data_IF_774689733989
#
_entry.id   IF_774689733989
#
_cell.length_a   1.000
_cell.length_b   1.000
_cell.length_c   1.000
_cell.angle_alpha   90.00
_cell.angle_beta   90.00
_cell.angle_gamma   90.00
#
_symmetry.space_group_name_H-M   'P 1'
#
loop_
_entity.id
_entity.type
_entity.pdbx_description
1 polymer ?
#
# COMPACT_ATOMS: atom_id res chain seq x y z
N UNK A 1 -0.41 10.17 19.27
CA UNK A 1 -1.01 10.48 18.44
C UNK A 1 -1.00 11.63 17.96
N UNK A 2 -0.11 11.48 16.52
CA UNK A 2 -0.14 12.98 15.57
C UNK A 2 -1.01 13.00 14.97
N UNK A 3 -2.24 14.38 15.10
CA UNK A 3 -3.34 14.75 14.14
C UNK A 3 -2.66 15.42 13.55
N UNK A 4 -3.06 15.63 12.25
CA UNK A 4 -2.91 16.39 10.95
C UNK A 4 -3.97 17.10 11.22
N UNK A 5 -3.84 18.61 11.43
CA UNK A 5 -4.68 19.70 11.88
C UNK A 5 -5.32 20.14 10.31
N UNK A 6 -6.57 20.17 10.61
CA UNK A 6 -7.52 20.26 9.36
C UNK A 6 -6.95 21.22 8.19
N UNK A 7 -6.56 22.51 8.57
CA UNK A 7 -6.31 23.01 7.64
C UNK A 7 -5.07 22.31 6.63
N UNK A 8 -4.08 21.98 7.38
CA UNK A 8 -3.01 20.76 6.98
C UNK A 8 -3.24 20.07 5.69
N UNK A 9 -4.70 19.32 6.41
CA UNK A 9 -5.07 17.96 5.64
C UNK A 9 -5.67 18.52 4.44
N UNK A 10 -6.56 20.09 4.39
CA UNK A 10 -7.07 20.13 3.38
C UNK A 10 -6.26 21.07 2.55
N UNK A 11 -4.73 21.47 2.49
CA UNK A 11 -3.92 21.45 1.78
C UNK A 11 -3.28 20.77 1.11
N UNK A 12 -2.78 19.52 1.57
CA UNK A 12 -2.67 18.13 0.79
C UNK A 12 -3.62 18.00 0.31
N UNK A 13 -4.71 17.85 0.40
CA UNK A 13 -5.71 17.58 -1.30
C UNK A 13 -5.81 18.34 -1.97
N UNK A 14 -5.53 19.42 -1.81
CA UNK A 14 -5.38 20.72 -2.92
C UNK A 14 -3.93 20.82 -3.87
N UNK A 15 -2.69 20.38 -2.83
CA UNK A 15 -1.55 20.18 -3.49
C UNK A 15 -1.77 18.43 -4.30
N UNK A 16 -2.57 17.29 -3.72
CA UNK A 16 -2.48 16.33 -4.40
C UNK A 16 -3.33 16.41 -6.24
N UNK A 17 -4.44 17.33 -5.77
CA UNK A 17 -5.06 17.93 -6.96
C UNK A 17 -4.11 18.55 -8.08
N UNK A 18 -3.20 19.41 -7.65
CA UNK A 18 -2.35 20.32 -8.93
C UNK A 18 -1.02 19.43 -9.01
N UNK A 19 -0.32 18.91 -7.71
CA UNK A 19 0.79 18.03 -8.35
C UNK A 19 0.62 16.55 -9.23
N UNK A 20 -0.52 16.07 -8.72
CA UNK A 20 -0.72 14.42 -9.01
C UNK A 20 -2.00 14.74 -9.91
N UNK A 21 -2.09 14.54 -11.45
CA UNK A 21 -2.52 13.87 -12.29
C UNK A 21 -1.93 12.39 -12.58
N UNK A 22 -2.94 11.56 -11.84
CA UNK A 22 -2.75 10.15 -12.75
C UNK A 22 -2.56 9.76 -13.70
N UNK A 23 -1.76 9.04 -14.14
CA UNK A 23 -1.74 8.56 -15.20
C UNK A 23 -2.66 7.23 -15.90
N UNK A 24 -2.98 7.51 -16.58
CA UNK A 24 -3.73 6.14 -17.13
C UNK A 24 -2.83 5.08 -17.98
N UNK A 25 -2.87 4.19 -17.29
CA UNK A 25 -2.02 3.06 -17.77
C UNK A 25 -2.77 1.50 -17.95
N UNK A 26 -1.61 0.79 -18.20
CA UNK A 26 -2.11 -0.88 -18.19
C UNK A 26 -1.88 -1.14 -16.53
N UNK A 27 -3.26 -1.69 -16.10
CA UNK A 27 -2.88 -2.55 -15.13
C UNK A 27 -3.51 -3.65 -15.32
N UNK A 28 -2.71 -4.73 -15.09
CA UNK A 28 -2.42 -6.55 -15.12
C UNK A 28 -4.54 -7.01 -14.86
N UNK A 29 -4.73 -7.83 -15.79
CA UNK A 29 -6.01 -8.29 -15.39
C UNK A 29 -6.13 -9.33 -14.60
N UNK A 30 -4.78 -9.97 -14.33
CA UNK A 30 -4.41 -11.43 -13.76
C UNK A 30 -3.97 -10.92 -12.15
N UNK A 31 -3.79 -9.90 -11.97
CA UNK A 31 -3.35 -9.42 -10.45
C UNK A 31 -4.86 -9.52 -9.74
N UNK A 32 -4.55 -9.64 -8.47
CA UNK A 32 -5.97 -9.58 -7.62
C UNK A 32 -6.06 -8.02 -7.15
N UNK A 33 -7.11 -7.96 -6.66
CA UNK A 33 -8.04 -6.38 -6.88
C UNK A 33 -9.43 -6.64 -5.43
N UNK A 34 -8.94 -5.56 -4.62
CA UNK A 34 -9.56 -5.20 -3.75
C UNK A 34 -10.94 -4.78 -4.08
N UNK A 35 -12.23 -5.54 -4.15
CA UNK A 35 -13.45 -4.98 -4.94
C UNK A 35 -14.33 -3.70 -4.23
N UNK A 36 -14.82 -2.79 -4.47
CA UNK A 36 -15.00 -1.93 -3.57
C UNK A 36 -16.57 -1.29 -4.56
N UNK A 37 -17.38 -1.86 -3.15
CA UNK A 37 -18.79 -1.39 -3.11
C UNK A 37 -19.06 0.00 -3.06
N UNK A 38 -20.00 0.93 -3.72
CA UNK A 38 -19.90 2.33 -3.75
C UNK A 38 -20.94 2.35 -2.67
N UNK A 39 -22.20 1.61 -3.16
CA UNK A 39 -23.73 1.85 -2.36
C UNK A 39 -22.88 1.44 -0.60
N UNK A 40 -22.69 0.29 -0.08
CA UNK A 40 -22.52 0.22 0.90
C UNK A 40 -20.85 0.52 1.57
N UNK A 41 -20.39 1.21 0.88
CA UNK A 41 -18.74 1.73 0.95
C UNK A 41 -18.39 0.74 1.68
N UNK A 42 -18.45 -0.53 1.51
CA UNK A 42 -17.71 -1.86 1.37
C UNK A 42 -16.10 -2.24 0.52
N UNK A 43 -15.05 -2.42 1.33
CA UNK A 43 -14.05 -3.52 0.60
C UNK A 43 -13.83 -5.05 0.39
N UNK A 44 -13.97 -5.45 -0.18
CA UNK A 44 -13.67 -7.03 0.06
C UNK A 44 -12.48 -7.40 -0.89
N UNK A 45 -11.38 -7.98 0.28
CA UNK A 45 -9.97 -8.15 0.03
C UNK A 45 -10.17 -9.77 -0.63
N UNK A 46 -9.62 -9.91 -1.78
CA UNK A 46 -9.37 -11.45 -2.12
C UNK A 46 -8.89 -11.99 -1.39
N UNK A 47 -8.98 -13.36 -1.61
CA UNK A 47 -7.85 -14.71 -0.76
C UNK A 47 -6.71 -14.34 -0.92
N UNK A 48 -6.10 -14.02 -1.34
CA UNK A 48 -4.79 -13.84 -1.59
C UNK A 48 -3.81 -12.76 -1.28
N UNK A 49 -4.87 -11.52 -0.68
CA UNK A 49 -4.48 -10.61 0.37
C UNK A 49 -5.34 -10.93 2.01
N UNK A 50 -5.86 -11.86 2.24
CA UNK A 50 -6.75 -11.91 3.39
C UNK A 50 -5.97 -12.20 4.41
N UNK A 51 -4.84 -12.91 4.34
CA UNK A 51 -3.83 -13.43 4.91
C UNK A 51 -3.03 -12.11 5.78
N UNK A 52 -2.43 -11.39 4.37
CA UNK A 52 -1.45 -10.27 4.46
C UNK A 52 -1.45 -9.54 3.23
N UNK A 53 -0.93 -7.81 3.56
CA UNK A 53 -0.94 -7.61 1.87
C UNK A 53 0.15 -6.91 1.77
N UNK A 54 1.11 -7.39 2.75
CA UNK A 54 2.65 -6.42 2.44
C UNK A 54 3.50 -7.58 3.43
N UNK A 55 4.95 -7.14 3.69
CA UNK A 55 6.00 -7.48 4.87
C UNK A 55 6.19 -6.35 5.06
N UNK A 56 7.46 -6.31 5.79
CA UNK A 56 7.88 -5.04 6.45
C UNK A 56 9.34 -5.09 5.82
N UNK A 57 9.75 -4.00 5.37
CA UNK A 57 11.54 -3.79 4.62
C UNK A 57 10.83 -3.87 3.01
N UNK A 58 9.45 -4.29 2.24
CA UNK A 58 9.46 -4.66 1.32
C UNK A 58 9.46 -3.44 0.25
N UNK A 59 10.38 -2.72 0.08
CA UNK A 59 10.76 -1.49 -1.01
C UNK A 59 9.79 -1.82 -2.21
N UNK A 60 8.67 -0.92 -2.37
CA UNK A 60 7.84 -0.33 -3.21
C UNK A 60 7.98 -2.34 -4.02
N UNK A 61 8.13 -3.30 -3.21
CA UNK A 61 7.68 -4.49 -4.40
C UNK A 61 5.82 -4.96 -4.09
N UNK A 62 5.42 -4.47 -3.76
CA UNK A 62 3.76 -4.78 -3.75
C UNK A 62 2.66 -3.27 -3.86
N UNK A 63 2.31 -3.68 -5.04
CA UNK A 63 1.51 -2.83 -5.18
C UNK A 63 0.06 -3.16 -5.23
N UNK A 64 -1.14 -2.82 -4.11
CA UNK A 64 -2.52 -2.95 -4.16
C UNK A 64 -3.27 -2.36 -5.42
N UNK A 65 -3.99 -3.29 -5.64
CA UNK A 65 -5.08 -2.84 -6.82
C UNK A 65 -6.71 -2.30 -6.03
N UNK A 66 -7.31 -1.94 -6.47
CA UNK A 66 -8.74 -1.23 -6.03
C UNK A 66 -9.54 -1.36 -7.39
N UNK A 67 -10.78 -2.21 -7.50
CA UNK A 67 -11.81 -2.19 -8.48
C UNK A 67 -12.80 -1.49 -7.93
N UNK A 68 -13.52 -0.40 -8.54
CA UNK A 68 -14.52 0.32 -7.85
C UNK A 68 -15.64 0.65 -9.09
N UNK A 69 -16.88 1.06 -9.14
CA UNK A 69 -17.82 1.58 -9.91
C UNK A 69 -16.82 2.60 -10.62
N UNK A 70 -17.37 2.94 -12.12
CA UNK A 70 -16.85 4.62 -12.21
C UNK A 70 -17.70 5.57 -11.99
N UNK A 71 -19.27 5.39 -12.21
CA UNK A 71 -20.29 5.95 -11.84
C UNK A 71 -20.54 5.61 -10.64
N UNK A 72 -20.60 7.24 -9.68
CA UNK A 72 -21.66 7.10 -8.51
C UNK A 72 -22.81 7.66 -8.05
N UNK A 73 -24.01 8.13 -8.34
CA UNK A 73 -25.01 9.31 -7.86
C UNK A 73 -24.64 10.33 -9.31
N UNK A 74 -24.51 9.28 -10.56
CA UNK A 74 -24.40 10.04 -11.95
C UNK A 74 -23.09 11.06 -11.94
N UNK A 75 -21.96 10.86 -10.49
CA UNK A 75 -20.58 11.05 -10.74
C UNK A 75 -19.65 10.24 -11.34
N UNK A 76 -18.97 10.86 -12.58
CA UNK A 76 -17.84 10.17 -12.53
C UNK A 76 -16.42 10.25 -12.06
N UNK A 77 -16.13 9.11 -11.11
CA UNK A 77 -15.06 9.20 -10.50
C UNK A 77 -13.71 9.31 -11.22
N UNK A 78 -13.83 9.00 -12.67
CA UNK A 78 -12.65 8.98 -13.39
C UNK A 78 -12.28 10.07 -13.30
N UNK A 79 -12.96 10.78 -13.31
CA UNK A 79 -12.47 12.78 -13.55
C UNK A 79 -12.64 13.36 -12.03
N UNK A 80 -12.17 12.87 -11.28
CA UNK A 80 -12.16 12.97 -9.82
C UNK A 80 -10.37 12.42 -9.41
N UNK A 81 -9.95 13.34 -8.44
CA UNK A 81 -8.90 12.88 -7.88
C UNK A 81 -9.00 12.02 -6.79
N UNK A 82 -7.90 11.03 -6.27
CA UNK A 82 -8.28 9.99 -5.09
C UNK A 82 -6.95 9.71 -4.91
N UNK A 83 -7.31 9.57 -3.32
CA UNK A 83 -5.75 9.11 -2.49
C UNK A 83 -6.53 7.88 -1.56
N UNK A 84 -5.16 7.22 -1.27
CA UNK A 84 -5.49 6.31 -0.07
C UNK A 84 -5.14 7.07 1.12
N UNK A 85 -6.47 7.04 1.82
CA UNK A 85 -5.99 7.51 3.55
C UNK A 85 -5.53 6.31 4.22
N UNK A 86 -4.46 6.16 4.76
CA UNK A 86 -4.15 5.26 5.91
C UNK A 86 -3.85 5.34 7.23
N UNK A 87 -3.35 4.27 7.88
CA UNK A 87 -3.22 4.31 8.97
C UNK A 87 -2.04 3.68 9.42
N UNK A 88 -0.81 3.58 9.70
CA UNK A 88 0.29 2.69 9.79
C UNK A 88 -0.09 1.93 10.87
N UNK A 89 0.88 0.80 11.58
CA UNK A 89 0.56 0.07 12.34
C UNK A 89 1.05 0.64 13.72
N UNK A 90 0.58 0.14 14.76
CA UNK A 90 1.58 0.60 16.24
C UNK A 90 1.97 -0.18 16.67
N UNK A 91 3.09 0.17 17.05
CA UNK A 91 4.11 -0.81 17.75
C UNK A 91 4.27 -0.16 19.13
N UNK A 92 3.44 -1.49 20.26
CA UNK A 92 4.26 -0.73 21.75
C UNK A 92 5.18 -1.36 22.10
N UNK A 93 5.64 -1.93 22.00
CA UNK A 93 6.76 -3.11 22.22
C UNK A 93 8.07 -1.76 22.21
N UNK A 94 8.11 -1.23 20.89
CA UNK A 94 9.03 -0.43 20.49
C UNK A 94 8.76 0.90 20.72
N UNK A 95 7.71 1.07 21.21
CA UNK A 95 6.95 2.54 21.12
C UNK A 95 7.17 3.20 20.06
N UNK A 96 6.52 3.01 18.90
CA UNK A 96 6.29 3.35 17.72
C UNK A 96 4.75 3.92 18.03
N UNK A 97 4.15 4.90 17.70
CA UNK A 97 3.20 5.25 17.33
C UNK A 97 2.86 5.44 16.01
N UNK A 98 1.54 4.71 15.95
CA UNK A 98 0.62 5.04 14.97
C UNK A 98 0.45 6.36 14.09
N UNK A 99 0.40 6.26 12.36
CA UNK A 99 0.50 7.56 12.00
C UNK A 99 -0.43 7.62 10.89
N UNK A 100 -1.38 8.65 10.73
CA UNK A 100 -1.82 8.92 9.60
C UNK A 100 -0.78 9.33 8.66
N UNK A 101 -1.59 8.44 6.91
CA UNK A 101 -0.60 9.06 6.35
C UNK A 101 -1.91 9.00 4.89
N UNK A 102 -1.58 9.68 3.45
CA UNK A 102 -2.37 9.84 2.36
C UNK A 102 -1.42 9.59 1.65
N UNK A 103 -1.74 8.69 0.52
CA UNK A 103 -1.08 8.40 -0.97
C UNK A 103 -1.81 8.28 -1.86
N UNK A 104 -1.31 9.56 -2.85
CA UNK A 104 -2.19 10.48 -4.23
C UNK A 104 -2.24 8.99 -5.23
N UNK A 105 -3.44 8.76 -6.11
CA UNK A 105 -3.47 7.41 -6.86
C UNK A 105 -2.79 8.23 -7.69
N UNK A 106 -1.79 7.36 -8.41
CA UNK A 106 -1.00 7.78 -9.63
C UNK A 106 -1.29 7.39 -10.81
N UNK A 107 -1.42 5.90 -10.94
CA UNK A 107 -2.00 4.94 -11.78
C UNK A 107 -3.56 4.57 -12.00
N UNK A 108 -3.86 4.91 -13.07
CA UNK A 108 -5.57 4.14 -13.14
C UNK A 108 -5.79 3.81 -14.37
N UNK A 109 -6.70 2.63 -14.55
CA UNK A 109 -7.15 2.20 -15.78
C UNK A 109 -8.46 1.85 -15.78
N UNK A 110 -9.21 1.58 -16.89
CA UNK A 110 -10.84 1.23 -16.94
C UNK A 110 -10.89 -0.41 -17.87
N UNK A 111 -11.80 -0.65 -17.54
CA UNK A 111 -12.09 -1.89 -18.00
C UNK A 111 -13.70 -1.75 -18.04
N UNK A 112 -13.91 -3.28 -19.02
CA UNK A 112 -15.70 -3.51 -18.98
C UNK A 112 -16.24 -4.47 -18.30
N UNK A 113 -17.14 -4.45 -17.64
CA UNK A 113 -17.62 -5.57 -16.98
C UNK A 113 -18.83 -5.96 -17.06
N UNK A 114 -19.48 -6.69 -18.31
CA UNK A 114 -20.32 -6.71 -19.08
C UNK A 114 -21.14 -5.36 -19.34
N UNK A 115 -21.83 -4.84 -18.51
CA UNK A 115 -22.71 -3.14 -19.08
C UNK A 115 -22.00 -2.10 -18.25
N UNK A 116 -21.29 -2.78 -17.33
CA UNK A 116 -20.85 -1.47 -16.49
C UNK A 116 -18.82 -1.32 -16.72
N UNK A 117 -18.80 0.33 -16.65
CA UNK A 117 -17.07 0.32 -16.78
C UNK A 117 -17.08 0.63 -15.23
N UNK A 118 -15.55 -0.73 -14.93
CA UNK A 118 -14.56 -0.08 -13.31
C UNK A 118 -13.86 0.25 -13.62
N UNK A 119 -12.70 1.11 -12.61
CA UNK A 119 -12.49 2.21 -12.71
C UNK A 119 -11.08 0.98 -12.03
N UNK A 120 -9.86 1.11 -12.40
CA UNK A 120 -8.99 0.31 -11.59
C UNK A 120 -8.19 1.07 -10.74
N UNK A 121 -7.18 1.16 -9.36
CA UNK A 121 -6.44 2.22 -8.98
C UNK A 121 -5.75 1.64 -8.63
N UNK A 122 -4.35 2.14 -8.70
CA UNK A 122 -2.77 1.49 -7.94
C UNK A 122 -2.12 2.07 -6.55
N UNK A 123 -2.26 1.32 -5.75
CA UNK A 123 -1.62 1.78 -4.62
C UNK A 123 -0.07 0.86 -4.71
N UNK A 124 0.48 1.91 -5.29
CA UNK A 124 2.05 1.09 -4.35
C UNK A 124 2.88 1.35 -3.21
N UNK A 125 2.43 0.56 -2.03
CA UNK A 125 3.20 0.39 -0.97
C UNK A 125 4.60 0.52 -0.74
N UNK A 126 4.51 1.78 -0.44
CA UNK A 126 5.90 2.41 -0.14
C UNK A 126 6.41 2.13 1.39
N UNK A 127 7.85 2.37 1.72
CA UNK A 127 8.42 1.82 2.92
C UNK A 127 7.69 2.48 4.42
N UNK A 128 6.76 3.24 4.20
CA UNK A 128 5.79 4.13 5.14
C UNK A 128 4.54 3.31 5.75
N UNK A 129 3.88 2.97 4.44
CA UNK A 129 2.91 1.35 4.98
C UNK A 129 3.17 0.49 5.29
N UNK A 130 4.74 0.43 4.57
CA UNK A 130 4.93 -1.07 5.81
C UNK A 130 6.20 -0.92 6.43
N UNK A 131 6.49 0.21 6.97
CA UNK A 131 7.52 0.62 8.19
C UNK A 131 7.17 -0.66 9.42
N UNK A 132 6.44 -1.02 10.06
CA UNK A 132 6.34 -2.09 10.92
C UNK A 132 5.21 -3.14 10.92
N UNK A 133 5.59 -4.42 11.46
CA UNK A 133 4.59 -5.24 10.95
C UNK A 133 3.01 -4.66 11.99
N UNK A 134 1.96 -5.45 11.40
CA UNK A 134 0.56 -5.25 12.42
C UNK A 134 -0.31 -4.70 11.31
N UNK A 135 -1.77 -4.78 12.05
CA UNK A 135 -2.68 -3.90 11.03
C UNK A 135 -2.47 -2.49 10.43
N UNK A 136 -2.52 -2.95 9.36
CA UNK A 136 -2.62 -1.74 8.18
C UNK A 136 -4.40 -1.28 8.11
N UNK A 137 -5.03 -0.27 8.40
CA UNK A 137 -5.91 0.59 8.48
C UNK A 137 -5.98 1.68 7.05
N UNK A 138 -7.00 1.31 6.12
CA UNK A 138 -7.35 2.16 4.82
C UNK A 138 -8.19 2.12 4.31
N UNK A 139 -8.62 3.49 3.24
CA UNK A 139 -9.95 3.89 2.79
C UNK A 139 -9.51 4.30 1.51
N UNK A 140 -10.39 4.71 0.57
CA UNK A 140 -9.93 5.10 -0.50
C UNK A 140 -11.10 6.59 -0.75
N UNK A 141 -10.55 8.14 -1.15
CA UNK A 141 -11.28 8.82 -1.05
C UNK A 141 -11.31 9.48 -1.74
N UNK A 142 -12.15 9.92 -2.90
CA UNK A 142 -12.45 10.43 -4.01
C UNK A 142 -12.96 11.94 -3.73
N UNK A 143 -12.14 13.13 -4.26
CA UNK A 143 -12.69 14.76 -3.92
C UNK A 143 -12.38 15.43 -4.89
N UNK A 144 -13.21 16.37 -5.04
CA UNK A 144 -12.47 17.64 -6.48
C UNK A 144 -12.82 18.68 -5.09
N UNK A 145 -11.56 19.71 -5.10
CA UNK A 145 -10.73 20.80 -5.10
C UNK A 145 -11.78 22.43 -5.66
N UNK A 146 -12.38 22.97 -5.04
CA UNK A 146 -12.52 24.15 -5.58
C UNK A 146 -11.81 25.18 -5.13
N UNK A 147 -10.62 25.84 -5.91
CA UNK A 147 -9.74 26.21 -6.17
C UNK A 147 -10.27 28.08 -5.59
N UNK A 148 -11.74 28.50 -5.88
CA UNK A 148 -12.23 29.65 -6.17
C UNK A 148 -12.56 29.74 -4.91
N UNK A 149 -13.99 28.87 -4.22
CA UNK A 149 -14.17 28.91 -2.90
C UNK A 149 -13.25 27.86 -1.44
N UNK A 150 -12.30 27.70 -2.33
CA UNK A 150 -11.12 27.06 -1.25
C UNK A 150 -11.97 26.17 -0.69
N UNK A 151 -12.97 25.31 -1.02
CA UNK A 151 -13.37 24.05 -0.39
C UNK A 151 -13.53 22.82 -1.55
N UNK A 152 -13.99 21.78 -0.48
CA UNK A 152 -14.78 20.56 -1.48
C UNK A 152 -15.53 20.40 -2.09
N UNK A 153 -15.37 20.75 -3.37
CA UNK A 153 -16.55 20.69 -4.23
C UNK A 153 -17.74 18.96 -4.17
N UNK A 154 -16.67 18.16 -4.64
CA UNK A 154 -16.95 16.71 -4.20
C UNK A 154 -16.04 16.01 -3.07
N UNK A 155 -17.28 14.98 -2.71
CA UNK A 155 -15.67 14.39 -1.03
C UNK A 155 -17.07 12.85 -0.83
N UNK A 156 -15.94 12.38 -1.10
CA UNK A 156 -16.83 10.36 -0.95
C UNK A 156 -15.31 9.77 -0.53
N UNK A 157 -16.18 8.80 0.16
CA UNK A 157 -15.24 7.80 1.22
C UNK A 157 -15.89 6.88 1.09
N UNK A 158 -14.80 5.69 1.58
CA UNK A 158 -15.52 4.60 1.57
C UNK A 158 -14.54 4.10 3.02
N UNK A 159 -16.02 3.06 3.40
CA UNK A 159 -15.25 2.62 4.92
C UNK A 159 -13.68 1.96 5.26
N UNK A 160 -13.11 2.47 6.14
CA UNK A 160 -12.12 1.69 6.39
C UNK A 160 -11.91 0.26 6.34
N UNK A 161 -10.99 -0.48 5.50
CA UNK A 161 -10.47 -1.74 5.26
C UNK A 161 -9.33 -2.20 5.93
N UNK A 162 -9.17 -3.25 6.35
CA UNK A 162 -7.85 -3.45 7.43
C UNK A 162 -7.02 -4.63 6.73
N UNK A 163 -5.84 -4.92 6.70
CA UNK A 163 -4.84 -5.50 5.86
C UNK A 163 -3.59 -6.32 6.94
N UNK A 164 -3.32 -7.00 7.01
CA UNK A 164 -1.75 -7.28 7.87
C UNK A 164 -0.42 -7.38 7.44
N UNK A 165 0.00 -6.05 7.67
CA UNK A 165 1.68 -5.80 6.88
C UNK A 165 2.50 -7.26 7.95
N UNK A 166 2.96 -8.60 7.39
CA UNK A 166 3.81 -9.25 8.19
C UNK A 166 5.50 -8.73 8.21
N UNK A 167 6.10 -9.48 9.27
CA UNK A 167 7.70 -9.49 9.92
C UNK A 167 8.17 -9.98 8.56
N UNK A 168 9.15 -8.99 8.17
CA UNK A 168 10.16 -9.41 6.69
C UNK A 168 11.00 -10.09 7.80
N UNK A 169 12.05 -10.83 6.83
CA UNK A 169 13.04 -11.46 7.54
C UNK A 169 14.27 -10.89 7.74
N UNK A 170 14.38 -10.13 8.71
CA UNK A 170 15.87 -9.58 9.38
C UNK A 170 17.08 -10.36 9.41
N UNK A 171 17.91 -10.05 9.07
CA UNK A 171 19.56 -10.47 8.63
C UNK A 171 20.00 -10.07 10.35
N UNK A 172 19.99 -11.76 11.14
CA UNK A 172 20.14 -11.55 12.21
C UNK A 172 21.94 -10.75 12.58
N UNK A 173 21.95 -9.34 12.71
CA UNK A 173 23.27 -8.69 12.70
C UNK A 173 23.98 -8.93 14.55
N UNK A 174 23.34 -9.87 15.03
CA UNK A 174 24.89 -10.28 16.44
C UNK A 174 25.71 -10.78 15.93
N UNK A 175 26.57 -9.71 16.50
CA UNK A 175 28.09 -10.16 16.95
C UNK A 175 28.34 -12.37 16.83
N UNK A 176 27.43 -12.72 17.59
CA UNK A 176 27.06 -13.93 17.80
C UNK A 176 26.86 -15.07 16.33
N UNK A 177 26.02 -14.15 15.91
CA UNK A 177 25.49 -14.85 14.59
C UNK A 177 26.20 -14.74 13.92
N UNK A 178 27.37 -13.60 13.56
CA UNK A 178 28.08 -13.40 12.96
C UNK A 178 29.61 -14.21 12.87
N UNK A 179 30.04 -14.65 14.27
CA UNK A 179 30.90 -15.48 14.62
C UNK A 179 30.23 -17.17 14.37
N UNK A 180 29.22 -17.68 14.84
CA UNK A 180 28.42 -18.87 14.35
C UNK A 180 28.36 -18.77 12.74
N UNK A 181 27.93 -17.83 11.83
CA UNK A 181 28.28 -17.73 10.59
C UNK A 181 29.57 -17.71 9.96
N UNK A 182 30.04 -17.39 10.26
CA UNK A 182 31.60 -17.40 9.58
C UNK A 182 32.53 -18.47 10.03
N UNK A 183 31.79 -19.35 11.40
CA UNK A 183 32.69 -20.59 11.71
C UNK A 183 32.18 -21.93 10.49
N UNK A 184 30.69 -21.72 10.35
CA UNK A 184 30.37 -22.46 9.07
C UNK A 184 30.72 -22.17 8.24
N UNK A 185 31.31 -21.24 7.70
CA UNK A 185 31.84 -21.15 5.92
C UNK A 185 33.49 -21.72 5.88
N UNK A 186 34.03 -21.06 7.16
CA UNK A 186 35.51 -21.94 7.19
C UNK A 186 35.44 -23.47 7.64
N UNK A 187 34.49 -24.16 7.97
CA UNK A 187 34.53 -25.82 8.13
C UNK A 187 34.18 -26.28 6.52
N UNK A 188 33.14 -25.12 5.42
CA UNK A 188 32.88 -25.61 4.32
C UNK A 188 34.05 -25.24 3.86
N UNK A 189 34.49 -24.44 3.74
CA UNK A 189 35.97 -24.36 2.84
C UNK A 189 37.07 -25.34 3.23
N UNK A 190 36.98 -25.67 4.62
CA UNK A 190 38.26 -27.00 5.01
C UNK A 190 37.73 -28.13 4.43
N UNK A 191 36.65 -28.61 4.47
CA UNK A 191 35.99 -29.88 4.35
C UNK A 191 36.04 -30.00 2.19
N UNK A 192 35.96 -28.60 1.68
CA UNK A 192 35.90 -28.53 0.00
C UNK A 192 37.64 -28.91 0.07
N UNK A 193 38.85 -28.10 0.41
CA UNK A 193 39.98 -28.18 0.42
C UNK A 193 40.42 -30.23 0.40
N UNK A 194 40.06 -30.73 1.93
CA UNK A 194 40.12 -31.87 1.69
C UNK A 194 39.27 -32.75 0.48
N UNK A 195 38.12 -32.55 0.45
CA UNK A 195 37.50 -33.60 -0.94
C UNK A 195 38.11 -33.19 -2.18
N UNK A 196 38.88 -31.65 -2.49
CA UNK A 196 39.79 -31.57 -3.82
C UNK A 196 41.26 -32.47 -3.80
N UNK A 197 41.77 -32.41 -2.44
CA UNK A 197 43.41 -33.24 -2.37
C UNK A 197 42.90 -34.66 -2.33
N UNK A 198 41.94 -35.36 -2.06
CA UNK A 198 41.36 -37.18 -2.21
C UNK A 198 41.53 -37.07 -3.74
N UNK A 199 41.77 -36.11 -4.57
CA UNK A 199 41.32 -36.18 -6.11
C UNK A 199 42.44 -36.37 -7.07
N UNK A 200 43.38 -36.02 -6.46
CA UNK A 200 44.66 -35.89 -6.76
C UNK A 200 45.72 -37.30 -5.90
#
# INVERSE_FOLDING_TARGET
MSFIIAEHYYDILKNFTIDYTPTWGYIPLDEDRIVVDLDTREMFLPDSLTDFIAMTNDHRSQTVYFEVDRYFEDVDLAGLTCCVEYVTPEDKENKVESRFRLYPITLKSMIKQGTTEKLLLAWNLGSEATSQAGVLSFALHFFKVNFETESLAYSLYTKPCFGNILEGLEAITSDKAKEESLAYYEIEAEHFKILTAMIE
#
